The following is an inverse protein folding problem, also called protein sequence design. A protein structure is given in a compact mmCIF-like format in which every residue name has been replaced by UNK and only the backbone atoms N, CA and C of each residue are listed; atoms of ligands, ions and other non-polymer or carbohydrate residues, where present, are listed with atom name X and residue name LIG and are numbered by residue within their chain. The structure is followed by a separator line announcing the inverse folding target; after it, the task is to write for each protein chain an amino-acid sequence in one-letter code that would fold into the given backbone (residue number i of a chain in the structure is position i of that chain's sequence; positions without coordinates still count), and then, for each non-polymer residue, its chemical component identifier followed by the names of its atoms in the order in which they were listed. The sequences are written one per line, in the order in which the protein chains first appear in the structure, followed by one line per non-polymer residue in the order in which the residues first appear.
data_IF_063179616459
#
_entry.id   IF_063179616459
#
_cell.length_a   1.000
_cell.length_b   1.000
_cell.length_c   1.000
_cell.angle_alpha   90.00
_cell.angle_beta   90.00
_cell.angle_gamma   90.00
#
_symmetry.space_group_name_H-M   'P 1'
#
loop_
_entity.id
_entity.type
_entity.pdbx_description
1 polymer ?
#
# COMPACT_ATOMS: atom_id res chain seq x y z
N UNK A 1 -14.77 -13.03 5.84
CA UNK A 1 -13.44 -12.18 4.93
C UNK A 1 -13.81 -10.56 4.25
N UNK A 2 -13.37 -9.71 4.99
CA UNK A 2 -13.83 -8.55 4.87
C UNK A 2 -12.94 -8.08 3.85
N UNK A 3 -13.45 -7.98 2.31
CA UNK A 3 -12.98 -7.22 1.16
C UNK A 3 -12.98 -5.66 1.48
N UNK A 4 -11.91 -5.10 1.87
CA UNK A 4 -11.65 -3.92 2.70
C UNK A 4 -11.56 -3.66 1.01
N UNK A 5 -12.14 -2.97 0.73
CA UNK A 5 -12.01 -2.00 -0.73
C UNK A 5 -11.82 -0.76 -0.08
N UNK A 6 -10.66 -0.36 -0.60
CA UNK A 6 -9.86 1.16 -0.28
C UNK A 6 -10.99 2.14 -1.24
N UNK A 7 -11.49 3.18 0.16
CA UNK A 7 -11.93 4.37 -0.83
C UNK A 7 -11.17 5.40 -1.81
N UNK A 8 -11.30 5.21 -2.93
CA UNK A 8 -10.70 6.31 -3.98
C UNK A 8 -10.39 7.54 -3.62
N UNK A 9 -11.41 8.36 -2.38
CA UNK A 9 -11.40 9.26 -2.33
C UNK A 9 -10.01 9.81 -1.01
N UNK A 10 -9.84 8.55 0.24
CA UNK A 10 -8.88 8.37 1.06
C UNK A 10 -7.52 8.12 0.10
N UNK A 11 -7.29 7.29 -0.57
CA UNK A 11 -6.46 6.84 -1.61
C UNK A 11 -5.84 8.49 -2.39
N UNK A 12 -6.33 8.98 -3.01
CA UNK A 12 -6.06 9.90 -3.59
C UNK A 12 -5.19 11.11 -2.11
N UNK A 13 -5.98 11.22 -0.97
CA UNK A 13 -5.47 11.71 0.12
C UNK A 13 -3.95 11.43 0.37
N UNK A 14 -4.16 9.83 0.41
CA UNK A 14 -2.64 9.29 0.85
C UNK A 14 -2.00 9.84 -0.26
N UNK A 15 -2.00 9.42 -1.67
CA UNK A 15 -0.67 9.98 -2.65
C UNK A 15 -0.86 11.44 -2.51
N UNK A 16 -1.32 11.96 -2.04
CA UNK A 16 -1.06 13.94 -1.72
C UNK A 16 0.18 13.99 -0.85
N UNK A 17 -0.13 13.45 0.27
CA UNK A 17 0.72 13.18 1.65
C UNK A 17 1.94 12.72 1.16
N UNK A 18 1.88 11.19 0.64
CA UNK A 18 3.13 10.82 0.32
C UNK A 18 3.97 11.58 -1.20
N UNK A 19 3.73 12.51 -1.92
CA UNK A 19 3.91 13.38 -3.08
C UNK A 19 4.74 14.42 -1.94
N UNK A 20 3.83 15.28 -1.12
CA UNK A 20 4.88 15.80 -0.07
C UNK A 20 6.19 15.62 0.63
N UNK A 21 5.42 14.35 1.46
CA UNK A 21 6.35 13.19 2.58
C UNK A 21 7.69 13.00 1.81
N UNK A 22 7.91 12.68 0.25
CA UNK A 22 8.92 12.10 -0.20
C UNK A 22 9.58 13.02 -1.02
N UNK A 23 8.89 13.89 -1.05
CA UNK A 23 9.58 15.51 -1.62
C UNK A 23 9.30 14.98 -3.46
N UNK A 24 8.48 14.62 -4.17
CA UNK A 24 8.31 14.19 -5.13
C UNK A 24 7.38 15.05 -5.88
N UNK A 25 7.58 15.24 -7.18
CA UNK A 25 6.36 15.78 -8.26
C UNK A 25 5.93 14.75 -9.17
N UNK A 26 4.50 14.83 -8.78
CA UNK A 26 4.01 14.02 -9.72
C UNK A 26 3.36 15.14 -11.14
N UNK A 27 2.70 14.47 -12.03
CA UNK A 27 1.95 15.18 -12.83
C UNK A 27 0.19 14.18 -12.53
N UNK A 28 -0.85 15.08 -12.93
CA UNK A 28 -1.68 13.92 -12.78
C UNK A 28 -2.21 12.93 -13.64
N UNK A 29 -1.13 12.73 -14.52
CA UNK A 29 -1.36 11.34 -15.62
C UNK A 29 -0.48 10.37 -14.34
N UNK A 30 0.31 10.60 -13.85
CA UNK A 30 0.94 9.33 -12.92
C UNK A 30 0.19 9.75 -11.67
N UNK A 31 -0.44 10.78 -10.72
CA UNK A 31 -0.94 10.42 -9.74
C UNK A 31 -2.17 9.44 -10.20
N UNK A 32 -2.48 10.04 -11.82
CA UNK A 32 -3.93 8.75 -11.80
C UNK A 32 -3.44 6.92 -12.10
N UNK A 33 -2.36 6.96 -12.51
CA UNK A 33 -1.57 5.91 -12.71
C UNK A 33 -1.28 4.91 -11.27
N UNK A 34 -0.73 5.78 -10.69
CA UNK A 34 -0.31 5.79 -8.78
C UNK A 34 -1.74 5.16 -8.47
N UNK A 35 -3.12 5.64 -8.63
CA UNK A 35 -4.18 5.34 -7.79
C UNK A 35 -4.55 3.94 -8.27
N UNK A 36 -4.44 3.47 -9.24
CA UNK A 36 -4.99 2.92 -10.11
C UNK A 36 -4.49 1.50 -9.65
N UNK A 37 -3.07 1.58 -9.44
CA UNK A 37 -1.98 0.40 -9.19
C UNK A 37 -1.93 0.12 -7.72
N UNK A 38 -2.01 1.09 -7.31
CA UNK A 38 -2.35 0.87 -5.34
C UNK A 38 -3.82 -0.05 -5.03
N UNK A 39 -4.89 0.74 -5.65
CA UNK A 39 -6.02 -0.42 -6.08
C UNK A 39 -5.55 -1.84 -6.17
N UNK A 40 -5.07 -1.71 -6.99
CA UNK A 40 -4.59 -3.30 -7.68
C UNK A 40 -3.48 -4.11 -6.48
N UNK A 41 -2.81 -3.30 -6.27
CA UNK A 41 -1.64 -3.79 -4.63
C UNK A 41 -2.20 -4.45 -3.69
N UNK A 42 -3.77 -3.15 -3.33
CA UNK A 42 -4.28 -3.70 -2.39
C UNK A 42 -5.00 -4.98 -2.30
N UNK A 43 -5.94 -5.05 -3.81
CA UNK A 43 -6.50 -6.46 -3.65
C UNK A 43 -5.70 -7.28 -3.46
N UNK A 44 -4.10 -7.23 -4.56
CA UNK A 44 -2.98 -8.46 -4.49
C UNK A 44 -2.72 -9.16 -2.68
N UNK A 45 -2.71 -7.91 -2.35
CA UNK A 45 -1.97 -7.67 -0.44
C UNK A 45 -3.25 -8.66 0.03
N UNK A 46 -4.26 -8.29 0.02
CA UNK A 46 -5.63 -8.74 0.75
C UNK A 46 -5.64 -10.04 1.33
N UNK A 47 -4.58 -11.33 0.58
CA UNK A 47 -4.47 -12.47 1.53
C UNK A 47 -3.38 -12.69 2.20
N UNK A 48 -2.75 -11.54 2.04
CA UNK A 48 -1.49 -11.67 3.15
C UNK A 48 -2.16 -11.06 4.35
N UNK A 49 -2.51 -9.79 4.18
CA UNK A 49 -3.67 -9.74 5.20
C UNK A 49 -4.54 -10.40 6.47
N UNK A 50 -5.03 -11.16 5.48
CA UNK A 50 -5.98 -11.88 6.25
C UNK A 50 -5.08 -13.21 6.79
N UNK A 51 -3.82 -13.28 6.69
CA UNK A 51 -2.94 -14.46 6.77
C UNK A 51 -3.24 -13.99 8.50
N UNK A 52 -3.14 -15.08 9.19
CA UNK A 52 -2.89 -15.28 11.05
C UNK A 52 -1.29 -15.40 11.27
N UNK A 53 -1.07 -14.29 11.80
CA UNK A 53 0.57 -14.69 11.78
C UNK A 53 0.38 -14.50 13.42
N UNK A 54 1.54 -15.62 13.77
CA UNK A 54 1.95 -15.94 15.10
C UNK A 54 2.66 -14.82 15.55
N UNK A 55 2.40 -14.49 17.15
CA UNK A 55 3.02 -13.30 18.00
C UNK A 55 4.64 -13.32 17.70
N UNK A 56 5.28 -14.41 17.36
CA UNK A 56 6.93 -14.31 16.80
C UNK A 56 7.29 -14.86 15.86
N UNK A 57 6.66 -14.03 14.23
CA UNK A 57 7.36 -14.92 13.08
C UNK A 57 8.75 -13.78 13.03
N UNK A 58 9.42 -14.78 12.65
CA UNK A 58 11.21 -14.30 12.07
C UNK A 58 10.55 -13.67 11.31
N UNK A 59 11.42 -12.39 10.43
CA UNK A 59 11.58 -11.95 9.35
C UNK A 59 11.82 -13.02 8.44
N UNK A 60 11.97 -13.15 7.13
CA UNK A 60 13.11 -14.16 6.24
C UNK A 60 14.04 -13.38 5.59
N UNK A 61 14.72 -13.26 6.19
CA UNK A 61 16.06 -12.83 6.66
C UNK A 61 16.57 -11.77 8.21
N UNK A 62 17.24 -12.64 8.56
CA UNK A 62 17.92 -12.00 9.77
C UNK A 62 18.98 -11.40 9.57
N UNK A 63 19.12 -9.89 9.76
CA UNK A 63 20.65 -9.58 9.73
C UNK A 63 21.99 -10.49 10.55
N UNK A 64 23.04 -10.47 9.71
CA UNK A 64 23.81 -11.21 10.70
C UNK A 64 25.20 -9.94 10.39
N UNK A 65 25.88 -9.40 11.56
CA UNK A 65 26.41 -8.41 11.68
C UNK A 65 28.03 -8.96 10.95
#
# INVERSE_FOLDING_TARGET
MSNQHIDNAALCTYLEQMETLLTLTLDDARRQELQRQFSRIAAMAQPLMDYPLDGRQEVAGVYQP
#
